data_IF_324108642220
#
_entry.id   IF_324108642220
#
_cell.length_a   1.000
_cell.length_b   1.000
_cell.length_c   1.000
_cell.angle_alpha   90.00
_cell.angle_beta   90.00
_cell.angle_gamma   90.00
#
_symmetry.space_group_name_H-M   'P 1'
#
loop_
_entity.id
_entity.type
_entity.pdbx_description
1 polymer ?
#
# COMPACT_ATOMS: atom_id res chain seq x y z
N UNK A 1 -26.98 12.24 8.75
CA UNK A 1 -26.64 10.22 8.60
C UNK A 1 -25.07 10.76 9.14
N UNK A 2 -24.41 9.76 10.45
CA UNK A 2 -23.23 10.01 11.22
C UNK A 2 -22.32 9.16 9.93
N UNK A 3 -21.35 9.89 10.12
CA UNK A 3 -19.94 9.38 9.10
C UNK A 3 -19.79 8.12 10.07
N UNK A 4 -19.11 7.29 9.57
CA UNK A 4 -18.68 5.95 10.02
C UNK A 4 -17.48 6.59 10.35
N UNK A 5 -17.01 6.24 11.40
CA UNK A 5 -15.39 6.32 12.47
C UNK A 5 -14.21 5.89 11.48
N UNK A 6 -13.74 4.63 11.10
CA UNK A 6 -12.87 4.86 10.23
C UNK A 6 -12.56 5.75 9.11
N UNK A 7 -14.16 6.16 8.50
CA UNK A 7 -14.07 7.38 7.25
C UNK A 7 -13.45 8.48 7.84
N UNK A 8 -13.58 9.27 9.28
CA UNK A 8 -13.29 9.80 9.24
C UNK A 8 -11.54 10.20 10.33
N UNK A 9 -11.48 9.19 10.30
CA UNK A 9 -10.03 8.81 10.39
C UNK A 9 -9.10 8.30 9.18
N UNK A 10 -9.60 7.71 8.77
CA UNK A 10 -8.64 7.92 7.62
C UNK A 10 -8.89 9.06 6.42
N UNK A 11 -9.60 10.25 6.72
CA UNK A 11 -9.91 11.73 6.05
C UNK A 11 -8.46 12.54 6.75
N UNK A 12 -8.06 12.18 7.64
CA UNK A 12 -6.81 12.99 8.35
C UNK A 12 -5.63 12.10 8.21
N UNK A 13 -5.62 11.36 7.09
CA UNK A 13 -3.79 10.68 7.16
C UNK A 13 -3.46 11.76 6.18
N UNK A 14 -2.19 11.63 6.93
CA UNK A 14 -0.73 13.07 6.67
C UNK A 14 -0.54 13.04 5.07
N UNK A 15 -0.99 11.64 4.28
CA UNK A 15 -0.72 11.36 3.07
C UNK A 15 0.36 11.00 2.77
N UNK A 16 0.92 10.30 1.23
CA UNK A 16 2.07 9.39 0.87
C UNK A 16 3.50 10.07 1.71
N UNK A 17 3.66 11.12 1.26
CA UNK A 17 5.28 12.03 1.94
C UNK A 17 5.36 10.97 3.23
N UNK A 18 5.17 11.73 4.26
CA UNK A 18 5.49 11.52 5.30
C UNK A 18 5.34 9.85 5.56
N UNK A 19 4.52 9.00 5.13
CA UNK A 19 4.66 7.74 5.01
C UNK A 19 5.78 6.87 4.40
N UNK A 20 6.13 7.58 3.12
CA UNK A 20 6.90 7.01 2.32
C UNK A 20 8.26 7.56 3.07
N UNK A 21 8.80 8.49 3.86
CA UNK A 21 9.65 8.98 4.65
C UNK A 21 10.08 7.62 5.69
N UNK A 22 8.67 7.73 6.21
CA UNK A 22 8.69 6.73 7.31
C UNK A 22 9.61 5.25 6.34
N UNK A 23 8.86 4.83 5.57
CA UNK A 23 9.38 3.61 5.12
C UNK A 23 10.66 3.45 4.79
N UNK A 24 11.06 3.97 4.22
CA UNK A 24 12.68 4.56 3.60
C UNK A 24 13.23 4.24 5.13
N UNK A 25 12.81 5.28 5.74
CA UNK A 25 13.73 5.37 7.45
C UNK A 25 13.80 3.81 7.96
N UNK A 26 12.77 3.24 7.91
CA UNK A 26 13.17 1.48 8.07
C UNK A 26 14.23 0.76 7.46
N UNK A 27 14.56 1.48 6.32
CA UNK A 27 15.83 0.65 4.98
C UNK A 27 15.38 0.54 3.90
N UNK A 28 13.87 0.46 4.15
CA UNK A 28 13.22 0.02 2.37
C UNK A 28 13.38 1.06 1.74
N UNK A 29 14.06 1.13 0.29
CA UNK A 29 14.18 1.51 -0.46
C UNK A 29 14.12 1.43 -2.39
N UNK A 30 13.63 0.22 -2.57
CA UNK A 30 13.28 -0.56 -3.60
C UNK A 30 12.24 0.63 -4.24
N UNK A 31 10.76 0.60 -3.54
CA UNK A 31 10.24 1.72 -3.80
C UNK A 31 10.82 2.79 -4.52
N UNK A 32 11.46 3.44 -4.08
CA UNK A 32 12.11 4.90 -4.08
C UNK A 32 12.82 4.80 -5.63
N UNK A 33 13.91 3.80 -5.72
CA UNK A 33 14.74 3.51 -6.86
C UNK A 33 13.22 3.41 -7.91
N UNK A 34 12.58 2.35 -7.66
CA UNK A 34 11.34 3.02 -9.17
C UNK A 34 10.97 3.96 -9.17
N UNK A 35 10.26 4.82 -8.13
CA UNK A 35 10.16 5.95 -8.38
C UNK A 35 11.30 7.27 -9.34
N UNK A 36 12.24 6.90 -9.12
CA UNK A 36 13.83 7.56 -9.36
C UNK A 36 13.70 7.49 -11.09
N UNK A 37 13.82 5.95 -11.17
CA UNK A 37 13.67 5.54 -12.49
C UNK A 37 12.23 5.77 -13.35
N UNK A 38 10.93 5.99 -12.73
CA UNK A 38 10.33 6.68 -13.45
C UNK A 38 9.88 8.42 -13.70
N UNK A 39 10.55 8.90 -12.73
CA UNK A 39 11.02 10.11 -12.94
C UNK A 39 11.70 10.67 -14.34
N UNK A 40 13.35 9.11 -14.39
CA UNK A 40 13.78 9.42 -15.17
C UNK A 40 13.10 9.14 -16.51
N UNK A 41 12.52 8.29 -16.81
CA UNK A 41 11.79 7.56 -17.76
C UNK A 41 10.79 8.85 -18.55
N UNK A 42 10.07 9.58 -17.58
CA UNK A 42 9.37 10.31 -18.15
C UNK A 42 10.05 11.78 -18.15
N UNK A 43 10.86 12.51 -17.94
CA UNK A 43 11.66 13.62 -17.99
C UNK A 43 11.08 14.68 -18.23
N UNK A 44 12.08 15.63 -17.99
CA UNK A 44 11.06 17.44 -17.70
C UNK A 44 9.89 17.32 -17.16
N UNK A 45 9.07 18.22 -17.97
CA UNK A 45 7.82 18.68 -17.13
C UNK A 45 6.41 17.58 -16.90
N UNK A 46 6.98 16.44 -17.27
CA UNK A 46 6.61 15.00 -16.85
C UNK A 46 6.69 14.73 -15.78
N UNK A 47 7.82 14.53 -14.97
CA UNK A 47 8.35 14.18 -14.17
C UNK A 47 7.95 14.72 -13.05
N UNK A 48 7.79 16.61 -13.02
CA UNK A 48 6.97 16.83 -12.10
C UNK A 48 5.83 16.70 -11.73
N UNK A 49 5.06 16.21 -12.52
CA UNK A 49 3.48 15.93 -12.69
C UNK A 49 3.45 14.56 -11.81
N UNK A 50 4.74 13.53 -11.91
CA UNK A 50 4.20 12.10 -11.42
C UNK A 50 4.49 12.51 -9.83
N UNK A 51 5.00 13.07 -9.09
CA UNK A 51 4.88 13.11 -7.69
C UNK A 51 3.53 13.89 -7.42
N UNK A 52 3.03 14.89 -7.87
CA UNK A 52 1.48 15.45 -7.33
C UNK A 52 0.78 14.15 -7.94
N UNK A 53 0.76 13.71 -9.29
CA UNK A 53 -0.35 12.46 -9.51
C UNK A 53 -0.32 11.18 -8.52
N UNK A 54 0.71 11.08 -8.05
CA UNK A 54 0.85 9.94 -6.88
C UNK A 54 0.33 10.32 -5.85
N UNK A 55 0.46 11.61 -4.96
CA UNK A 55 -0.19 11.86 -4.01
C UNK A 55 -1.28 12.01 -4.02
N UNK A 56 -2.09 12.56 -5.17
CA UNK A 56 -3.71 12.82 -4.82
C UNK A 56 -4.35 11.57 -5.38
N UNK A 57 -3.78 10.61 -6.07
CA UNK A 57 -3.99 8.74 -5.70
C UNK A 57 -3.58 8.41 -4.52
N UNK A 58 -2.84 8.68 -3.97
CA UNK A 58 -3.01 8.35 -2.65
C UNK A 58 -3.84 8.30 -1.63
N UNK A 59 -4.16 9.94 -1.78
CA UNK A 59 -5.29 10.34 -1.21
C UNK A 59 -6.45 9.82 -0.94
N UNK A 60 -6.79 9.88 -2.53
CA UNK A 60 -8.07 9.29 -2.46
C UNK A 60 -8.58 7.92 -3.07
N UNK A 61 -7.14 6.85 -2.51
CA UNK A 61 -6.89 5.53 -2.31
C UNK A 61 -7.75 5.61 -0.70
N UNK A 62 -6.69 5.88 -0.17
CA UNK A 62 -6.56 5.79 1.49
C UNK A 62 -8.50 6.52 1.86
N UNK A 63 -9.09 7.77 1.20
CA UNK A 63 -10.57 7.79 1.78
C UNK A 63 -11.19 7.08 1.13
N UNK A 64 -11.36 6.78 -0.21
CA UNK A 64 -12.35 5.65 -0.13
C UNK A 64 -11.81 4.19 0.20
N UNK A 65 -11.18 3.97 1.13
CA UNK A 65 -10.78 2.74 1.97
C UNK A 65 -9.90 1.57 0.56
N UNK A 66 -9.26 1.96 -0.32
CA UNK A 66 -9.07 1.23 -1.54
C UNK A 66 -10.04 0.74 -2.28
N UNK A 67 -11.80 1.11 -2.29
CA UNK A 67 -12.40 0.75 -3.05
C UNK A 67 -12.79 1.80 -3.82
N UNK A 68 -12.21 2.23 -4.46
CA UNK A 68 -12.05 3.27 -6.06
C UNK A 68 -11.09 2.61 -6.69
N UNK A 69 -11.03 3.73 -7.87
CA UNK A 69 -9.73 3.41 -8.96
C UNK A 69 -9.92 4.61 -9.53
N UNK A 70 -8.68 5.50 -8.86
CA UNK A 70 -8.60 7.08 -9.19
C UNK A 70 -8.25 7.23 -10.49
N UNK A 71 -7.45 6.47 -11.36
CA UNK A 71 -7.21 6.41 -12.83
C UNK A 71 -8.64 6.05 -13.87
N UNK A 72 -9.97 5.44 -12.84
CA UNK A 72 -10.62 5.41 -13.61
C UNK A 72 -11.96 6.42 -13.10
N UNK A 73 -12.47 6.78 -12.05
CA UNK A 73 -12.73 8.16 -11.76
C UNK A 73 -14.11 7.27 -11.63
N UNK A 74 -13.94 6.33 -10.47
CA UNK A 74 -14.86 5.42 -9.95
C UNK A 74 -14.81 4.73 -8.91
N UNK A 75 -16.00 4.92 -8.10
CA UNK A 75 -15.57 4.80 -6.59
C UNK A 75 -16.90 4.54 -5.71
N UNK A 76 -16.88 3.26 -5.05
CA UNK A 76 -17.84 2.43 -4.67
C UNK A 76 -18.08 3.34 -3.22
N UNK A 77 -17.09 3.03 -2.82
CA UNK A 77 -17.17 4.34 -1.22
C UNK A 77 -16.50 6.04 -1.53
N UNK A 78 -16.83 7.08 -1.99
CA UNK A 78 -16.71 8.45 -2.65
C UNK A 78 -15.97 8.71 -1.19
N UNK A 79 -14.40 9.45 -1.48
CA UNK A 79 -13.69 9.49 -0.91
C UNK A 79 -14.33 11.34 -0.57
N UNK A 80 -14.24 12.08 0.75
CA UNK A 80 -14.48 13.35 1.14
C UNK A 80 -13.79 14.21 -0.10
N UNK A 81 -12.05 13.94 -0.24
CA UNK A 81 -11.27 14.93 -1.21
C UNK A 81 -11.33 14.05 -2.69
N UNK A 82 -11.42 14.73 -3.60
CA UNK A 82 -12.06 14.45 -5.01
C UNK A 82 -11.28 15.77 -5.49
N UNK A 83 -9.75 14.68 -6.20
CA UNK A 83 -8.91 15.51 -7.50
C UNK A 83 -9.53 16.33 -8.02
N UNK A 84 -9.64 17.41 -7.97
CA UNK A 84 -9.65 18.20 -9.64
C UNK A 84 -8.69 18.14 -10.45
N UNK A 85 -7.65 17.88 -10.03
CA UNK A 85 -6.23 17.72 -10.77
C UNK A 85 -6.59 16.15 -11.22
N UNK A 86 -6.73 15.00 -10.86
CA UNK A 86 -6.76 14.24 -11.62
C UNK A 86 -8.23 13.99 -12.49
N UNK A 87 -9.46 14.64 -12.25
CA UNK A 87 -10.69 14.89 -12.51
C UNK A 87 -9.74 15.39 -14.41
N UNK A 88 -9.08 16.73 -14.18
CA UNK A 88 -8.69 16.99 -15.51
C UNK A 88 -7.81 16.46 -16.60
N UNK A 89 -6.83 15.62 -15.93
CA UNK A 89 -5.87 14.87 -16.13
C UNK A 89 -6.71 13.43 -17.18
N UNK A 90 -8.16 13.08 -16.05
CA UNK A 90 -8.56 12.09 -17.16
C UNK A 90 -9.59 12.20 -18.40
N UNK A 91 -9.83 14.26 -18.00
CA UNK A 91 -10.59 14.72 -19.11
C UNK A 91 -9.77 14.70 -20.44
N UNK A 92 -8.85 15.20 -20.23
CA UNK A 92 -7.87 15.37 -21.12
C UNK A 92 -6.55 14.46 -21.71
N UNK A 93 -7.35 13.10 -21.63
CA UNK A 93 -6.34 11.63 -21.61
C UNK A 93 -6.78 12.02 -23.10
N UNK A 94 -5.61 11.22 -24.16
CA UNK A 94 -5.37 11.23 -25.60
C UNK A 94 -5.08 10.19 -26.12
N UNK A 95 -4.59 9.06 -25.01
CA UNK A 95 -4.16 7.91 -25.19
C UNK A 95 -4.88 6.79 -24.83
N UNK A 96 -5.98 6.51 -24.90
CA UNK A 96 -6.89 5.28 -24.33
C UNK A 96 -6.72 4.39 -25.66
N UNK A 97 -5.90 3.13 -25.22
CA UNK A 97 -5.83 1.99 -25.71
C UNK A 97 -6.84 0.64 -25.34
N UNK A 98 -7.93 0.12 -25.96
CA UNK A 98 -8.99 -1.07 -25.55
C UNK A 98 -8.23 -2.26 -24.85
N UNK A 99 -7.26 -2.33 -25.27
CA UNK A 99 -6.57 -3.64 -25.05
C UNK A 99 -5.91 -3.30 -23.86
N UNK A 100 -5.95 -2.13 -22.92
CA UNK A 100 -5.29 -1.63 -21.45
C UNK A 100 -6.40 -1.00 -20.71
N UNK A 101 -6.73 -1.96 -19.87
CA UNK A 101 -8.38 -1.70 -19.28
C UNK A 101 -8.24 -0.33 -18.20
N UNK A 102 -7.05 -0.08 -17.94
CA UNK A 102 -7.03 0.58 -16.55
C UNK A 102 -5.53 1.55 -16.38
N UNK A 103 -5.10 2.29 -17.58
CA UNK A 103 -4.16 2.67 -17.77
C UNK A 103 -3.93 3.73 -16.51
N UNK A 104 -2.45 4.52 -15.91
CA UNK A 104 -2.50 5.65 -15.55
C UNK A 104 -2.73 6.52 -16.01
N UNK A 105 -2.86 7.72 -15.74
CA UNK A 105 -3.79 9.11 -16.21
C UNK A 105 -2.74 10.00 -16.45
N UNK A 106 -1.02 9.76 -16.40
CA UNK A 106 -0.07 10.04 -16.99
C UNK A 106 0.66 9.21 -18.30
N UNK A 107 1.02 9.63 -19.39
CA UNK A 107 0.88 9.03 -20.67
C UNK A 107 2.21 8.44 -20.54
N UNK A 108 3.37 9.02 -19.72
CA UNK A 108 4.67 8.26 -19.45
C UNK A 108 4.89 7.12 -19.00
N UNK A 109 4.20 7.34 -17.90
CA UNK A 109 3.56 5.57 -17.06
C UNK A 109 3.14 4.88 -17.48
N UNK A 110 1.68 5.21 -18.68
CA UNK A 110 1.42 4.03 -19.49
C UNK A 110 2.31 3.53 -20.52
N UNK A 111 3.16 4.42 -20.92
CA UNK A 111 4.06 4.13 -22.17
C UNK A 111 5.31 3.05 -21.47
N UNK A 112 5.54 3.07 -20.18
CA UNK A 112 6.67 2.50 -19.76
C UNK A 112 5.54 1.00 -19.31
N UNK A 113 4.74 1.36 -18.66
CA UNK A 113 3.67 -0.38 -18.35
C UNK A 113 3.64 -1.18 -20.01
N UNK A 114 3.39 -0.58 -21.12
CA UNK A 114 3.03 -0.93 -21.84
C UNK A 114 4.31 -1.92 -23.12
N UNK A 115 5.58 -0.83 -22.33
CA UNK A 115 6.72 -1.52 -22.74
C UNK A 115 7.03 -2.72 -21.77
N UNK A 116 6.55 -2.58 -20.86
CA UNK A 116 6.80 -3.67 -20.06
C UNK A 116 6.03 -5.47 -20.84
N UNK A 117 5.20 -4.99 -20.84
CA UNK A 117 4.58 -5.86 -21.70
C UNK A 117 4.87 -6.43 -22.94
N UNK A 118 4.96 -5.64 -24.21
CA UNK A 118 5.67 -5.82 -25.13
C UNK A 118 6.83 -6.39 -25.38
N UNK A 119 7.53 -5.44 -24.71
CA UNK A 119 9.34 -5.55 -25.09
C UNK A 119 10.26 -6.48 -23.82
N UNK A 120 10.10 -7.74 -24.18
CA UNK A 120 10.69 -8.89 -23.66
C UNK A 120 12.09 -8.31 -22.89
N UNK A 121 13.11 -7.61 -23.80
CA UNK A 121 14.64 -7.53 -23.50
C UNK A 121 14.04 -6.09 -22.49
N UNK A 122 13.48 -5.49 -22.41
CA UNK A 122 13.09 -4.09 -21.91
C UNK A 122 12.59 -4.62 -20.06
N UNK A 123 11.84 -5.70 -20.08
CA UNK A 123 11.03 -6.36 -18.99
C UNK A 123 12.16 -6.80 -18.12
N UNK A 124 13.27 -8.04 -19.09
CA UNK A 124 13.94 -8.99 -18.42
C UNK A 124 15.36 -7.96 -17.54
N UNK A 125 15.08 -7.25 -18.67
CA UNK A 125 16.75 -5.58 -18.20
C UNK A 125 15.80 -5.22 -16.69
N UNK A 126 14.59 -4.76 -16.39
CA UNK A 126 14.04 -4.21 -15.31
C UNK A 126 13.73 -5.37 -13.94
N UNK A 127 13.38 -6.50 -14.37
CA UNK A 127 13.92 -7.71 -13.75
C UNK A 127 14.92 -7.56 -13.05
N UNK A 128 16.11 -8.00 -13.70
CA UNK A 128 17.70 -8.05 -13.49
C UNK A 128 17.70 -6.71 -12.64
N UNK A 129 17.31 -6.03 -13.07
CA UNK A 129 18.00 -4.24 -11.84
C UNK A 129 17.12 -4.37 -10.44
N UNK A 130 15.68 -4.51 -10.12
CA UNK A 130 15.02 -4.45 -9.40
C UNK A 130 15.24 -5.90 -8.17
N UNK A 131 15.85 -7.40 -9.30
CA UNK A 131 15.99 -8.34 -8.86
C UNK A 131 17.62 -7.98 -7.55
N UNK A 132 18.62 -7.25 -8.07
CA UNK A 132 19.93 -6.77 -7.76
C UNK A 132 19.19 -6.02 -5.87
N UNK A 133 18.20 -4.97 -6.11
CA UNK A 133 18.13 -4.32 -4.83
C UNK A 133 17.47 -4.73 -4.09
N UNK A 134 16.65 -5.50 -4.59
CA UNK A 134 16.19 -6.88 -3.05
C UNK A 134 17.03 -7.94 -3.17
N UNK A 135 18.14 -8.17 -3.21
CA UNK A 135 19.05 -8.85 -3.10
C UNK A 135 20.18 -8.40 -1.76
N UNK A 136 20.34 -6.74 -2.16
CA UNK A 136 21.58 -6.22 -1.40
C UNK A 136 20.10 -6.34 -0.11
N UNK A 137 19.05 -5.30 -0.06
CA UNK A 137 18.12 -5.72 0.76
C UNK A 137 18.18 -6.71 1.53
N UNK A 138 17.86 -7.67 1.22
CA UNK A 138 17.73 -9.53 2.01
C UNK A 138 19.10 -9.50 2.83
N UNK A 139 19.98 -8.84 2.33
CA UNK A 139 21.62 -9.02 3.02
C UNK A 139 20.98 -7.93 3.95
N UNK A 140 21.32 -7.27 3.82
CA UNK A 140 21.37 -6.14 4.84
C UNK A 140 20.42 -5.85 5.95
N UNK A 141 19.12 -6.60 5.94
CA UNK A 141 18.25 -7.39 6.62
C UNK A 141 18.60 -8.57 7.41
N UNK A 142 19.53 -8.91 7.24
CA UNK A 142 19.76 -10.29 7.41
C UNK A 142 18.82 -11.62 7.28
N UNK A 143 18.31 -11.28 6.04
CA UNK A 143 17.24 -12.33 5.87
C UNK A 143 17.48 -13.45 4.91
N UNK A 144 17.48 -15.14 6.01
CA UNK A 144 17.86 -15.91 5.77
C UNK A 144 16.28 -17.34 6.08
N UNK A 145 16.14 -17.53 5.00
CA UNK A 145 15.31 -18.68 4.83
C UNK A 145 15.48 -20.28 5.51
N UNK A 146 16.48 -20.08 6.40
CA UNK A 146 17.42 -21.14 6.74
C UNK A 146 15.80 -22.01 7.81
N UNK A 147 15.65 -23.36 7.26
CA UNK A 147 14.93 -24.27 7.75
C UNK A 147 13.51 -24.31 7.12
N UNK A 148 13.45 -23.27 5.78
CA UNK A 148 12.34 -23.04 4.90
C UNK A 148 11.59 -24.44 4.00
N UNK A 149 10.41 -25.03 4.53
CA UNK A 149 9.84 -26.27 4.41
C UNK A 149 9.56 -26.28 2.55
N UNK A 150 9.71 -24.94 1.89
CA UNK A 150 9.12 -24.60 0.99
C UNK A 150 7.20 -24.61 0.84
N UNK A 151 7.11 -24.93 2.28
CA UNK A 151 5.71 -25.06 2.27
C UNK A 151 5.16 -23.59 2.97
N UNK A 152 3.98 -23.17 2.66
CA UNK A 152 3.09 -22.44 2.74
C UNK A 152 3.00 -21.99 4.51
N UNK A 153 2.76 -23.00 5.42
CA UNK A 153 3.04 -22.54 6.74
C UNK A 153 4.35 -22.36 7.52
N UNK A 154 5.33 -22.39 6.52
CA UNK A 154 7.21 -22.51 6.77
C UNK A 154 7.20 -21.03 6.88
N UNK A 155 6.03 -20.03 6.19
CA UNK A 155 5.83 -18.51 6.52
C UNK A 155 5.27 -18.15 8.27
N UNK A 156 4.87 -18.86 8.51
CA UNK A 156 3.79 -18.36 9.78
C UNK A 156 5.12 -18.04 10.86
N UNK A 157 5.86 -19.31 10.85
CA UNK A 157 6.99 -18.80 12.33
C UNK A 157 7.84 -16.77 12.11
N UNK A 158 7.72 -16.83 10.33
CA UNK A 158 8.14 -15.59 10.35
C UNK A 158 7.23 -14.14 10.61
N UNK A 159 6.07 -14.47 10.09
CA UNK A 159 5.08 -13.72 10.35
C UNK A 159 4.77 -12.94 12.10
N UNK A 160 4.91 -14.34 12.90
CA UNK A 160 5.10 -14.07 14.21
C UNK A 160 5.65 -13.64 15.01
N UNK A 161 7.30 -13.75 14.59
CA UNK A 161 8.50 -12.77 14.81
C UNK A 161 8.37 -11.08 14.42
N UNK A 162 8.05 -11.15 13.24
CA UNK A 162 8.05 -9.68 12.80
C UNK A 162 6.55 -9.03 13.24
N UNK A 163 5.46 -9.83 13.05
CA UNK A 163 4.74 -8.77 13.62
C UNK A 163 4.78 -8.65 15.37
N UNK A 164 5.39 -9.69 16.34
CA UNK A 164 5.98 -9.46 17.40
C UNK A 164 6.98 -8.45 18.04
N UNK A 165 7.74 -8.15 16.66
CA UNK A 165 8.51 -7.24 17.17
C UNK A 165 7.87 -5.48 17.08
N UNK A 166 6.53 -5.73 16.02
CA UNK A 166 5.65 -4.39 15.90
C UNK A 166 4.62 -4.22 16.75
N UNK A 167 4.81 -5.35 18.38
CA UNK A 167 3.26 -5.16 18.79
C UNK A 167 2.33 -5.35 18.57
N UNK A 168 2.67 -6.65 17.36
CA UNK A 168 0.73 -6.85 16.98
C UNK A 168 0.71 -8.39 17.94
N UNK A 169 -0.41 -8.47 18.49
CA UNK A 169 -0.89 -9.76 19.07
C UNK A 169 -1.27 -10.87 18.53
N UNK A 170 -1.13 -11.86 18.55
CA UNK A 170 -1.20 -13.02 18.32
C UNK A 170 -2.78 -13.53 18.09
N UNK A 171 -3.66 -13.67 17.35
CA UNK A 171 -4.94 -14.48 17.50
C UNK A 171 -5.29 -15.30 16.81
N UNK A 172 -4.85 -16.78 16.95
CA UNK A 172 -4.94 -17.59 15.46
C UNK A 172 -3.98 -17.35 14.56
N UNK A 173 -4.34 -17.64 13.11
CA UNK A 173 -3.56 -16.88 12.19
C UNK A 173 -3.69 -15.86 11.88
N UNK A 174 -3.87 -14.99 12.88
CA UNK A 174 -3.85 -13.43 12.63
C UNK A 174 -3.38 -12.26 13.46
N UNK A 175 -3.07 -11.57 13.50
CA UNK A 175 -2.17 -10.69 14.36
C UNK A 175 -2.87 -9.19 14.49
N UNK A 176 -2.98 -8.81 15.49
CA UNK A 176 -3.88 -7.55 15.67
C UNK A 176 -3.08 -6.23 16.76
N UNK A 177 -3.20 -5.38 16.20
CA UNK A 177 -2.82 -3.91 16.75
C UNK A 177 -3.85 -3.68 16.79
N UNK A 178 -4.71 -2.29 18.22
CA UNK A 178 -5.26 -1.46 18.49
C UNK A 178 -4.78 -0.64 18.81
N UNK A 179 -5.59 0.51 18.10
CA UNK A 179 -5.47 2.32 18.44
C UNK A 179 -6.60 2.46 18.90
N UNK A 180 -7.11 2.53 19.96
CA UNK A 180 -8.39 3.00 20.39
C UNK A 180 -9.81 2.31 19.65
N UNK A 181 -10.38 2.49 18.76
CA UNK A 181 -11.63 1.73 18.87
C UNK A 181 -11.55 1.35 17.00
N UNK A 182 -10.15 1.46 16.69
CA UNK A 182 -9.35 0.66 15.53
C UNK A 182 -9.03 -0.20 16.30
N UNK A 183 -8.73 -1.41 14.95
CA UNK A 183 -8.54 -2.65 14.77
C UNK A 183 -7.55 -2.61 13.68
N UNK A 184 -6.44 -2.48 13.30
CA UNK A 184 -5.22 -2.94 11.96
C UNK A 184 -5.23 -4.62 12.41
N UNK A 185 -5.57 -5.33 11.47
CA UNK A 185 -5.60 -7.13 11.60
C UNK A 185 -4.55 -7.03 10.16
N UNK A 186 -3.50 -8.39 10.56
CA UNK A 186 -2.32 -9.01 9.55
C UNK A 186 -3.16 -10.23 9.74
N UNK A 187 -3.64 -10.83 8.54
CA UNK A 187 -3.62 -12.27 8.24
C UNK A 187 -3.22 -13.20 7.03
N UNK A 188 -2.92 -14.43 7.13
CA UNK A 188 -2.34 -15.40 6.12
C UNK A 188 -3.20 -15.67 5.23
N UNK A 189 -3.52 -15.13 3.92
CA UNK A 189 -3.98 -16.08 3.41
C UNK A 189 -3.16 -17.34 2.24
N UNK A 190 -3.50 -18.48 3.28
CA UNK A 190 -1.86 -19.95 2.62
C UNK A 190 -3.34 -19.91 1.99
N UNK A 191 -4.21 -19.51 1.24
CA UNK A 191 -5.49 -20.32 -0.23
C UNK A 191 -4.94 -19.97 -1.55
N UNK A 192 -3.54 -19.68 -1.87
CA UNK A 192 -3.24 -19.81 -3.17
C UNK A 192 -1.75 -19.96 -3.34
N UNK A 193 -1.64 -20.46 -4.85
CA UNK A 193 -0.28 -20.64 -5.23
C UNK A 193 0.84 -20.00 -4.80
N UNK A 194 1.86 -20.76 -4.20
CA UNK A 194 2.95 -19.89 -3.87
C UNK A 194 4.35 -18.86 -5.46
N UNK A 195 3.45 -19.38 -6.40
CA UNK A 195 3.92 -19.12 -7.71
C UNK A 195 3.04 -18.24 -7.99
N UNK A 196 2.17 -17.16 -7.77
CA UNK A 196 1.35 -15.97 -8.31
C UNK A 196 1.82 -15.12 -7.13
N UNK A 197 2.01 -14.16 -8.04
CA UNK A 197 2.22 -12.53 -8.23
C UNK A 197 1.96 -11.62 -6.92
N UNK A 198 0.99 -12.37 -6.22
CA UNK A 198 0.57 -11.84 -4.88
C UNK A 198 0.87 -12.28 -3.65
N UNK A 199 1.43 -11.00 -2.65
CA UNK A 199 1.25 -11.03 -1.21
C UNK A 199 0.55 -11.93 -0.86
N UNK A 200 1.32 -12.98 0.49
CA UNK A 200 0.39 -14.00 0.96
C UNK A 200 -0.42 -13.74 1.95
N UNK A 201 -0.60 -11.89 2.15
CA UNK A 201 -0.75 -11.46 3.31
C UNK A 201 -2.03 -10.48 2.87
N UNK A 202 -3.00 -10.39 4.03
CA UNK A 202 -4.15 -9.82 4.27
C UNK A 202 -4.47 -8.59 5.01
N UNK A 203 -4.18 -7.62 4.54
CA UNK A 203 -4.36 -6.57 5.75
C UNK A 203 -5.90 -5.97 5.96
N UNK A 204 -6.12 -5.24 7.00
CA UNK A 204 -7.53 -5.17 7.44
C UNK A 204 -7.29 -3.83 8.34
N UNK A 205 -8.39 -2.59 8.06
CA UNK A 205 -8.22 -1.92 9.34
C UNK A 205 -9.80 -1.71 9.25
N UNK A 206 -10.56 -1.66 10.42
CA UNK A 206 -11.61 -1.86 10.67
C UNK A 206 -12.01 -0.94 12.32
N UNK A 207 -13.30 -0.27 12.52
CA UNK A 207 -13.73 -0.07 13.42
C UNK A 207 -14.15 -1.25 14.86
N UNK A 208 -13.80 -1.53 15.54
CA UNK A 208 -14.32 -2.63 16.77
C UNK A 208 -15.60 -2.80 17.04
N UNK A 209 -16.28 -1.88 16.55
CA UNK A 209 -17.90 -1.51 16.89
C UNK A 209 -18.44 -2.17 15.71
N UNK A 210 -17.71 -1.68 14.57
CA UNK A 210 -18.56 -2.00 13.09
C UNK A 210 -17.58 -2.78 12.46
N UNK A 211 -17.12 -4.25 12.69
CA UNK A 211 -16.56 -4.69 12.12
C UNK A 211 -16.35 -5.37 10.42
N UNK A 212 -17.90 -5.39 10.49
CA UNK A 212 -18.03 -5.58 9.32
C UNK A 212 -17.68 -4.71 7.77
N UNK A 213 -17.21 -3.27 8.62
CA UNK A 213 -16.88 -2.22 7.47
C UNK A 213 -15.60 -1.97 7.08
N UNK A 214 -14.76 -2.30 6.23
CA UNK A 214 -13.27 -2.62 6.52
C UNK A 214 -12.95 -2.40 5.05
N UNK A 215 -11.47 -1.38 5.46
CA UNK A 215 -10.61 -1.35 4.55
C UNK A 215 -9.82 -2.70 4.12
N UNK A 216 -9.77 -3.05 3.37
CA UNK A 216 -9.07 -3.85 3.18
C UNK A 216 -7.82 -3.96 1.77
N UNK A 217 -6.70 -3.97 2.77
CA UNK A 217 -5.11 -3.25 1.67
C UNK A 217 -4.57 -4.40 1.36
N UNK A 218 -4.58 -4.74 -0.41
CA UNK A 218 -4.00 -5.30 -0.77
C UNK A 218 -2.25 -4.52 -1.43
N UNK A 219 -1.88 -5.56 -2.04
CA UNK A 219 -0.50 -4.88 -2.66
C UNK A 219 -0.70 -4.08 -3.27
N UNK A 220 -2.14 -3.51 -4.10
CA UNK A 220 -2.43 -3.20 -5.58
C UNK A 220 -2.57 -1.71 -4.63
N UNK A 221 -4.11 -1.98 -3.29
CA UNK A 221 -4.01 -0.80 -2.97
C UNK A 221 -2.71 -0.08 -2.09
N UNK A 222 -1.80 -0.61 -1.44
CA UNK A 222 -0.34 -0.39 -0.71
C UNK A 222 0.58 0.68 -1.90
N UNK A 223 0.74 0.08 -2.96
CA UNK A 223 1.13 0.53 -4.30
C UNK A 223 0.36 2.00 -4.75
N UNK A 224 -0.71 2.11 -4.46
CA UNK A 224 -0.95 3.39 -4.78
C UNK A 224 -0.93 4.28 -3.52
N UNK A 225 -1.12 3.50 -2.20
CA UNK A 225 -0.49 4.43 -1.19
C UNK A 225 0.60 4.94 -0.77
N UNK A 226 1.58 4.15 -1.24
CA UNK A 226 3.53 4.58 -1.80
C UNK A 226 3.89 3.43 -3.48
N UNK A 227 3.79 4.32 -4.06
CA UNK A 227 3.95 4.08 -5.51
C UNK A 227 5.42 3.50 -5.26
N UNK A 228 5.38 2.13 -5.88
CA UNK A 228 6.56 1.12 -6.14
C UNK A 228 6.79 0.07 -5.33
N UNK A 229 5.75 0.03 -4.03
CA UNK A 229 5.77 -0.88 -3.25
C UNK A 229 5.47 -2.12 -3.61
N UNK A 230 4.73 -2.55 -4.55
CA UNK A 230 4.61 -3.87 -5.54
C UNK A 230 5.78 -4.47 -5.90
N UNK A 231 7.20 -3.64 -6.06
CA UNK A 231 8.48 -4.15 -6.61
C UNK A 231 8.65 -4.77 -5.19
N UNK A 232 8.31 -5.09 -4.34
CA UNK A 232 8.70 -5.99 -2.96
C UNK A 232 7.23 -7.01 -2.89
N UNK A 233 6.48 -7.28 -4.08
CA UNK A 233 5.59 -8.56 -4.20
C UNK A 233 6.67 -9.87 -4.85
N UNK A 234 6.10 -10.40 -3.95
CA UNK A 234 7.01 -11.91 -4.59
C UNK A 234 7.65 -11.88 -4.90
N UNK A 235 9.11 -11.98 -4.44
CA UNK A 235 10.55 -12.25 -5.58
C UNK A 235 10.59 -13.42 -6.12
N UNK A 236 11.43 -13.77 -6.87
CA UNK A 236 12.16 -15.42 -7.47
C UNK A 236 12.43 -16.12 -6.47
N UNK A 237 13.03 -15.57 -5.38
CA UNK A 237 13.33 -16.46 -4.36
C UNK A 237 12.49 -16.25 -2.94
N UNK A 238 13.10 -17.14 -2.32
CA UNK A 238 12.25 -17.78 -0.77
C UNK A 238 13.38 -16.05 0.19
N UNK A 239 14.29 -15.73 -0.19
CA UNK A 239 15.16 -15.15 1.06
C UNK A 239 13.95 -13.77 0.36
N UNK A 240 13.85 -13.36 -0.79
CA UNK A 240 13.08 -11.96 -1.57
C UNK A 240 11.51 -12.33 -1.13
N UNK A 241 11.02 -13.27 -1.03
CA UNK A 241 9.65 -13.07 -0.54
C UNK A 241 9.25 -12.80 0.97
N UNK A 242 10.43 -13.35 1.76
CA UNK A 242 10.30 -13.19 3.14
C UNK A 242 10.71 -11.46 3.40
N UNK A 243 11.24 -11.24 2.34
CA UNK A 243 11.88 -9.43 2.42
C UNK A 243 10.37 -9.02 2.21
N UNK A 244 9.73 -9.08 1.34
CA UNK A 244 8.18 -8.55 1.08
C UNK A 244 7.40 -8.30 1.45
N UNK A 245 7.48 -10.05 2.83
CA UNK A 245 6.31 -10.11 4.05
C UNK A 245 6.86 -9.12 5.00
N UNK A 246 8.38 -8.69 5.29
CA UNK A 246 8.82 -7.63 6.29
C UNK A 246 8.05 -6.41 5.62
N UNK A 247 8.64 -6.25 4.58
CA UNK A 247 7.93 -4.69 3.78
C UNK A 247 6.91 -4.75 3.90
N UNK A 248 6.10 -5.21 3.51
CA UNK A 248 4.22 -5.12 3.77
C UNK A 248 4.33 -4.86 4.87
N UNK A 249 4.56 -5.83 6.28
CA UNK A 249 4.19 -5.23 7.22
C UNK A 249 4.24 -4.10 8.17
N UNK A 250 5.82 -3.68 7.92
CA UNK A 250 6.40 -2.34 8.46
C UNK A 250 5.60 -1.58 7.61
N UNK A 251 5.68 -1.05 6.02
CA UNK A 251 4.48 -0.52 5.50
C UNK A 251 2.95 0.05 6.47
N UNK A 252 2.26 -1.56 6.21
CA UNK A 252 0.94 -1.31 7.33
C UNK A 252 1.32 -1.10 8.69
N UNK A 253 2.24 -1.00 9.27
CA UNK A 253 2.30 -0.56 10.90
C UNK A 253 2.39 1.16 10.61
N UNK A 254 3.05 1.10 9.84
CA UNK A 254 3.12 3.12 9.49
C UNK A 254 1.95 3.72 9.68
N UNK A 255 0.65 3.36 8.32
CA UNK A 255 0.11 3.46 8.09
C UNK A 255 -1.05 3.37 9.45
N UNK A 256 -0.72 2.07 10.50
CA UNK A 256 -1.51 2.16 11.13
C UNK A 256 -1.15 3.22 12.61
N UNK A 257 -0.13 3.28 12.84
CA UNK A 257 0.92 4.44 13.45
C UNK A 257 0.08 6.09 13.45
N UNK A 258 0.58 6.13 11.83
CA UNK A 258 -0.29 7.62 10.93
C UNK A 258 -1.47 7.66 11.47
N UNK A 259 -2.31 6.66 11.44
CA UNK A 259 -3.82 6.55 11.93
C UNK A 259 -4.13 6.74 13.35
N UNK A 260 -3.48 6.14 13.99
CA UNK A 260 -3.39 6.28 15.23
C UNK A 260 -2.84 7.68 16.40
N UNK A 261 -2.23 8.36 15.36
CA UNK A 261 -1.73 9.49 16.00
C UNK A 261 -2.72 10.88 15.55
N UNK A 262 -3.45 10.69 14.58
CA UNK A 262 -4.71 11.67 14.15
C UNK A 262 -5.38 11.40 14.96
N UNK A 263 -5.72 13.16 15.70
CA UNK A 263 -6.83 13.54 17.02
C UNK A 263 -7.75 12.93 15.94
N UNK A 264 -8.80 11.93 17.43
CA UNK A 264 -10.18 11.73 16.41
C UNK A 264 -10.96 13.03 17.29
N UNK A 265 -11.54 13.88 16.33
CA UNK A 265 -12.45 14.64 16.88
C UNK A 265 -12.85 14.84 17.86
N UNK A 266 -12.51 15.86 19.01
CA UNK A 266 -13.09 16.10 20.41
C UNK A 266 -14.45 16.00 20.06
N UNK A 267 -14.80 14.54 21.31
CA UNK A 267 -16.26 14.24 21.17
C UNK A 267 -16.61 15.64 22.32
N UNK A 268 -18.23 16.22 21.64
CA UNK A 268 -18.72 17.07 21.98
C UNK A 268 -19.40 16.65 23.44
N UNK A 269 -18.81 16.84 24.35
CA UNK A 269 -19.65 16.87 25.48
C UNK A 269 -21.08 17.71 25.44
N UNK A 270 -21.46 17.30 24.65
CA UNK A 270 -23.45 18.59 25.26
C UNK A 270 -24.14 18.02 26.53
N UNK A 271 -23.84 18.95 27.70
CA UNK A 271 -25.07 19.36 28.42
C UNK A 271 -25.41 18.06 29.22
N UNK A 272 -25.14 17.78 30.46
CA UNK A 272 -25.73 18.05 31.99
C UNK A 272 -24.92 18.62 32.45
N UNK A 273 -25.47 19.77 32.57
CA UNK A 273 -25.56 20.86 33.91
C UNK A 273 -26.61 21.76 33.90
N UNK A 274 -28.13 22.02 34.14
CA UNK A 274 -28.64 23.18 34.17
C UNK A 274 -29.67 22.44 35.09
N UNK A 275 -29.50 21.87 36.11
CA UNK A 275 -31.02 21.58 37.20
C UNK A 275 -30.70 21.52 38.51
N UNK A 276 -30.09 22.73 39.46
CA UNK A 276 -29.92 22.85 40.66
C UNK A 276 -29.89 24.63 40.92
#
# INVERSE_FOLDING_TARGET
MEEHPLLQVVANWPGRGPTQLAFEALGFSVHRAWQDRMRQYCSGQQADLLDRYWDEVAVETMQSLGRGSSDERSFVIEPKYRSAFLDDLFAARDFVEPKFRYPPLIKCLFEHFKKLWYDAQFRDGENAFFSRLLQAEVERFGIRATGWSGTRGAVIPFLETSCAELNFEPRGRRWRKRAGDLVFEIGADLGYNQFRDRSPLKFRIYNARQPKYVFDLWSSVMDRLVPGVERYSPGRTVDQYLLGVKAYIGLFNLIAESLASSPASPERKIGQEARS
#
